data_IF_313659116231
#
_entry.id   IF_313659116231
#
_cell.length_a   1.000
_cell.length_b   1.000
_cell.length_c   1.000
_cell.angle_alpha   90.00
_cell.angle_beta   90.00
_cell.angle_gamma   90.00
#
_symmetry.space_group_name_H-M   'P 1'
#
loop_
_entity.id
_entity.type
_entity.pdbx_description
1 polymer ?
#
# COMPACT_ATOMS: atom_id res chain seq x y z
N UNK A 1 6.37 5.17 -2.02
CA UNK A 1 6.55 6.57 -1.73
C UNK A 1 6.37 7.00 -0.41
N UNK A 2 5.51 6.57 0.23
CA UNK A 2 5.17 7.12 1.43
C UNK A 2 6.26 7.01 2.97
N UNK A 3 6.66 5.51 2.77
CA UNK A 3 8.09 4.63 3.37
C UNK A 3 9.41 5.80 3.18
N UNK A 4 9.41 6.31 1.86
CA UNK A 4 10.99 7.24 1.49
C UNK A 4 10.94 8.72 1.84
N UNK A 5 9.78 9.19 2.19
CA UNK A 5 9.59 10.40 2.90
C UNK A 5 9.41 10.45 4.51
N UNK A 6 9.13 9.75 4.72
CA UNK A 6 9.46 9.27 6.95
C UNK A 6 10.52 8.58 7.05
N UNK A 7 11.34 8.00 6.35
CA UNK A 7 12.99 7.55 6.43
C UNK A 7 13.74 8.73 5.95
N UNK A 8 13.41 9.88 5.54
CA UNK A 8 14.39 11.09 5.00
C UNK A 8 13.91 11.81 6.03
N UNK A 9 12.52 12.06 6.61
CA UNK A 9 12.38 12.96 7.84
C UNK A 9 13.17 12.28 8.99
N UNK A 10 13.19 11.06 9.33
CA UNK A 10 13.96 10.47 10.31
C UNK A 10 15.47 10.13 9.96
N UNK A 11 16.12 10.27 9.16
CA UNK A 11 17.72 10.42 8.73
C UNK A 11 18.21 11.38 8.73
N UNK A 12 17.51 12.53 9.20
CA UNK A 12 17.62 13.63 9.58
C UNK A 12 19.28 14.20 8.47
N UNK A 13 19.08 13.87 7.11
CA UNK A 13 20.76 14.20 6.28
C UNK A 13 20.64 15.26 6.03
N UNK A 14 22.07 15.61 5.67
CA UNK A 14 22.43 16.94 5.03
C UNK A 14 22.83 16.52 4.09
N UNK A 15 22.38 16.61 2.80
CA UNK A 15 22.64 16.30 1.14
C UNK A 15 24.20 15.10 0.91
N UNK A 16 23.63 14.14 -0.02
CA UNK A 16 24.55 13.75 -0.38
C UNK A 16 24.35 13.25 -2.01
N UNK A 17 25.79 13.71 -2.83
CA UNK A 17 25.53 13.73 -4.29
C UNK A 17 25.42 12.43 -4.37
N UNK A 18 24.58 11.59 -5.47
CA UNK A 18 25.28 10.41 -5.45
C UNK A 18 25.57 10.90 -7.49
N UNK A 19 26.28 9.79 -8.34
CA UNK A 19 26.56 9.64 -9.45
C UNK A 19 26.10 8.57 -9.83
N UNK A 20 24.62 8.99 -10.68
CA UNK A 20 23.84 7.94 -11.43
C UNK A 20 24.75 7.37 -12.60
N UNK A 21 25.55 5.75 -12.42
CA UNK A 21 26.47 5.34 -13.38
C UNK A 21 25.46 5.19 -15.10
N UNK A 22 24.69 4.58 -15.13
CA UNK A 22 23.63 4.81 -15.79
C UNK A 22 23.16 5.57 -16.81
N UNK A 23 22.66 6.48 -15.88
CA UNK A 23 22.12 7.71 -16.72
C UNK A 23 23.82 8.34 -16.52
N UNK A 24 24.56 8.92 -16.31
CA UNK A 24 25.75 9.41 -16.47
C UNK A 24 26.08 10.66 -15.94
N UNK A 25 24.95 10.88 -14.97
CA UNK A 25 24.45 12.41 -14.43
C UNK A 25 24.32 12.20 -12.93
N UNK A 26 24.69 13.21 -12.40
CA UNK A 26 24.80 14.04 -11.19
C UNK A 26 23.62 13.85 -10.70
N UNK A 27 23.13 13.15 -9.68
CA UNK A 27 21.70 13.42 -8.90
C UNK A 27 21.60 14.01 -7.69
N UNK A 28 21.20 15.41 -8.04
CA UNK A 28 21.04 16.09 -7.04
C UNK A 28 19.59 15.57 -6.55
N UNK A 29 19.26 14.84 -5.59
CA UNK A 29 18.05 14.86 -5.08
C UNK A 29 17.48 16.22 -4.01
N UNK A 30 16.29 16.40 -4.58
CA UNK A 30 15.64 17.92 -3.84
C UNK A 30 15.72 17.53 -2.58
N UNK A 31 16.98 18.93 -2.33
CA UNK A 31 16.71 18.97 -0.91
C UNK A 31 15.42 19.37 -0.49
N UNK A 32 14.37 18.55 0.17
CA UNK A 32 13.25 19.03 1.31
C UNK A 32 14.09 19.49 2.41
N UNK A 33 14.34 21.05 2.91
CA UNK A 33 14.07 21.66 3.32
C UNK A 33 13.00 21.34 4.84
N UNK A 34 13.64 20.36 5.83
CA UNK A 34 12.82 19.85 7.08
C UNK A 34 12.81 20.76 8.08
N UNK A 35 13.45 21.77 8.17
CA UNK A 35 13.83 22.98 8.97
C UNK A 35 12.57 23.76 9.52
N UNK A 36 12.10 23.64 10.76
CA UNK A 36 10.39 24.20 11.20
C UNK A 36 9.53 23.56 10.71
N UNK A 37 9.65 22.32 10.51
CA UNK A 37 8.81 20.77 10.79
C UNK A 37 8.49 20.08 11.54
N UNK A 38 7.77 19.07 11.77
CA UNK A 38 7.64 18.16 12.84
C UNK A 38 6.27 16.71 12.06
N UNK A 39 7.29 15.65 12.47
CA UNK A 39 5.82 14.42 12.54
C UNK A 39 5.75 14.45 13.68
N UNK A 40 4.78 14.18 14.25
CA UNK A 40 3.72 14.01 15.12
C UNK A 40 2.73 12.96 15.58
N UNK A 41 2.41 11.87 16.66
CA UNK A 41 1.57 11.09 16.71
C UNK A 41 0.96 11.76 17.39
N UNK A 42 -0.45 11.91 17.15
CA UNK A 42 -1.20 12.40 18.03
C UNK A 42 -2.24 10.67 18.83
N UNK A 43 -3.15 11.20 19.88
CA UNK A 43 -3.40 10.59 20.49
C UNK A 43 -4.68 9.70 20.48
N UNK A 44 -5.16 9.80 18.77
CA UNK A 44 -5.95 8.91 17.64
C UNK A 44 -5.29 7.93 17.56
N UNK A 45 -3.63 7.69 17.59
CA UNK A 45 -2.69 6.81 16.67
C UNK A 45 -2.36 7.35 15.48
N UNK A 46 -2.84 8.78 14.60
CA UNK A 46 -2.66 9.02 13.90
C UNK A 46 -1.21 10.47 13.49
N UNK A 47 -0.53 9.68 12.68
CA UNK A 47 0.64 10.06 12.07
C UNK A 47 0.23 11.44 11.23
N UNK A 48 0.80 12.26 11.29
CA UNK A 48 0.49 13.94 11.08
C UNK A 48 2.03 14.49 11.32
N UNK A 49 2.50 15.11 9.79
CA UNK A 49 3.00 16.20 9.24
C UNK A 49 2.63 17.42 9.22
N UNK A 50 3.41 17.92 10.04
CA UNK A 50 3.25 19.73 10.11
C UNK A 50 4.74 20.47 9.17
N UNK A 51 3.86 21.56 8.95
CA UNK A 51 5.12 22.56 8.75
C UNK A 51 4.96 23.92 9.08
N UNK A 52 6.18 24.55 10.15
CA UNK A 52 5.95 25.71 10.34
C UNK A 52 5.57 27.00 9.51
N UNK A 53 4.98 28.23 9.72
CA UNK A 53 4.82 28.82 8.68
C UNK A 53 5.42 30.59 9.20
N UNK A 54 5.31 31.26 8.31
CA UNK A 54 6.16 32.39 8.45
C UNK A 54 4.85 33.68 9.32
N UNK A 55 3.63 32.82 9.02
CA UNK A 55 2.54 33.45 10.50
C UNK A 55 2.69 33.14 11.69
N UNK A 56 3.57 32.81 12.22
CA UNK A 56 3.65 32.16 13.50
C UNK A 56 3.20 30.73 13.87
N UNK A 57 2.48 30.38 12.42
CA UNK A 57 1.17 29.13 13.52
C UNK A 57 2.04 27.67 12.32
N UNK A 58 1.68 26.72 13.32
CA UNK A 58 1.26 25.38 12.04
C UNK A 58 0.72 25.14 11.80
N UNK A 59 1.20 24.83 10.43
CA UNK A 59 0.17 24.35 9.47
C UNK A 59 0.32 22.46 8.68
N UNK A 60 -0.61 21.76 8.82
CA UNK A 60 -1.19 20.39 8.69
C UNK A 60 -0.56 19.67 7.27
N UNK A 61 0.31 19.51 6.99
CA UNK A 61 0.30 19.32 5.42
C UNK A 61 0.12 17.58 5.08
N UNK A 62 -0.13 16.24 5.93
CA UNK A 62 -0.65 15.67 5.61
C UNK A 62 -0.72 14.80 6.78
N UNK A 63 -1.60 13.68 6.69
CA UNK A 63 -1.75 12.72 8.20
C UNK A 63 -2.06 11.40 7.54
N UNK A 64 -2.25 10.27 8.18
CA UNK A 64 -2.42 8.69 8.09
C UNK A 64 -3.35 8.27 9.30
N UNK A 65 -3.86 7.14 8.90
CA UNK A 65 -4.44 6.87 7.80
C UNK A 65 -5.71 7.80 7.38
N UNK A 66 -5.26 8.59 5.96
CA UNK A 66 -6.00 9.76 5.30
C UNK A 66 -7.49 9.37 4.71
N UNK A 67 -7.30 7.76 4.26
CA UNK A 67 -8.64 7.05 3.84
C UNK A 67 -9.06 5.65 4.48
N UNK A 68 -9.74 5.24 4.12
CA UNK A 68 -10.36 3.92 4.76
C UNK A 68 -9.18 2.81 4.03
N UNK A 69 -8.87 3.01 2.84
CA UNK A 69 -7.97 2.07 2.15
C UNK A 69 -6.48 2.21 2.58
N UNK A 70 -5.71 3.29 3.44
CA UNK A 70 -4.81 3.28 4.47
C UNK A 70 -4.79 2.82 5.67
N UNK A 71 -5.90 1.95 6.32
CA UNK A 71 -6.31 1.62 7.27
C UNK A 71 -5.78 -0.14 7.38
N UNK A 72 -4.96 -0.52 7.92
CA UNK A 72 -4.47 -1.59 7.86
C UNK A 72 -5.49 -2.78 8.10
N UNK A 73 -5.19 -3.90 6.70
CA UNK A 73 -6.17 -5.37 6.53
C UNK A 73 -7.54 -4.72 6.06
N UNK A 74 -7.78 -3.42 5.90
CA UNK A 74 -9.62 -2.92 5.68
C UNK A 74 -10.25 -4.22 4.67
N UNK A 75 -10.30 -4.27 3.80
CA UNK A 75 -10.35 -5.03 2.76
C UNK A 75 -10.07 -7.09 2.81
N UNK A 76 -9.74 -7.31 4.01
CA UNK A 76 -8.99 -8.67 4.32
C UNK A 76 -8.14 -9.03 3.17
N UNK A 77 -7.80 -10.41 3.56
CA UNK A 77 -6.72 -10.97 2.74
C UNK A 77 -7.57 -11.26 1.14
N UNK A 78 -6.53 -11.39 0.19
CA UNK A 78 -6.41 -11.83 -1.37
C UNK A 78 -7.50 -10.40 -2.31
N UNK A 79 -7.80 -9.03 -1.67
CA UNK A 79 -8.55 -8.57 -2.11
C UNK A 79 -8.13 -6.73 -2.54
N UNK A 80 -8.38 -6.03 -2.54
CA UNK A 80 -7.80 -4.80 -3.02
C UNK A 80 -9.14 -3.71 -2.55
N UNK A 81 -8.42 -2.60 -2.18
CA UNK A 81 -9.13 -1.29 -1.62
C UNK A 81 -9.33 -0.27 -2.82
N UNK A 82 -9.81 0.07 -3.20
CA UNK A 82 -10.17 1.18 -3.34
C UNK A 82 -11.41 2.21 -3.52
N UNK A 83 -10.48 3.80 -2.78
CA UNK A 83 -11.70 4.48 -2.44
C UNK A 83 -12.35 5.36 -2.98
N UNK A 84 -12.21 5.37 -4.30
CA UNK A 84 -13.04 5.99 -5.14
C UNK A 84 -14.16 5.33 -5.61
N UNK A 85 -14.24 4.25 -5.27
CA UNK A 85 -15.38 2.87 -5.76
C UNK A 85 -16.48 3.09 -4.80
N UNK A 86 -17.92 2.80 -5.27
CA UNK A 86 -18.84 3.04 -4.06
C UNK A 86 -18.70 1.83 -3.09
N UNK A 87 -18.51 0.76 -3.45
CA UNK A 87 -17.73 -0.56 -2.88
C UNK A 87 -16.23 -0.83 -2.74
N UNK A 88 -15.75 -0.14 -1.90
CA UNK A 88 -14.43 0.09 -1.77
C UNK A 88 -13.65 -1.50 -1.76
N UNK A 89 -13.78 -2.36 -1.23
CA UNK A 89 -12.99 -3.86 -1.70
C UNK A 89 -13.47 -4.27 -2.81
N UNK A 90 -12.75 -4.81 -3.26
CA UNK A 90 -12.82 -5.83 -4.41
C UNK A 90 -12.12 -7.11 -4.26
N UNK A 91 -11.88 -8.38 -4.57
CA UNK A 91 -11.56 -9.52 -4.92
C UNK A 91 -10.61 -9.23 -5.97
N UNK A 92 -8.99 -10.06 -5.85
CA UNK A 92 -8.12 -10.09 -7.08
C UNK A 92 -8.70 -11.16 -8.08
N UNK A 93 -8.35 -11.24 -9.28
CA UNK A 93 -8.87 -11.56 -9.93
C UNK A 93 -8.10 -13.16 -10.08
N UNK A 94 -9.59 -14.52 -10.09
CA UNK A 94 -9.15 -15.72 -9.41
C UNK A 94 -9.43 -16.05 -8.16
N UNK A 95 -10.31 -14.54 -7.85
CA UNK A 95 -10.45 -14.89 -6.13
C UNK A 95 -12.12 -14.90 -5.88
N UNK A 96 -12.63 -15.12 -5.28
CA UNK A 96 -14.55 -15.17 -4.51
C UNK A 96 -14.36 -14.41 -3.37
N UNK A 97 -15.42 -13.82 -2.83
CA UNK A 97 -15.79 -13.46 -1.28
C UNK A 97 -15.76 -14.81 -0.57
N UNK A 98 -15.14 -14.37 0.56
CA UNK A 98 -15.46 -15.50 1.80
C UNK A 98 -17.01 -15.79 2.10
N UNK A 99 -17.83 -14.89 2.17
CA UNK A 99 -18.92 -14.67 2.19
C UNK A 99 -20.03 -15.24 1.54
N UNK A 100 -19.40 -16.11 0.01
CA UNK A 100 -20.31 -16.28 -1.25
C UNK A 100 -21.16 -17.27 -0.84
N UNK A 101 -22.01 -17.40 0.48
CA UNK A 101 -23.30 -18.30 0.96
C UNK A 101 -24.49 -17.88 0.29
N UNK A 102 -24.43 -17.46 -0.77
CA UNK A 102 -25.70 -16.65 -1.87
C UNK A 102 -26.50 -15.44 -0.98
N UNK A 103 -26.09 -14.69 -0.18
CA UNK A 103 -26.56 -13.50 0.51
C UNK A 103 -25.84 -12.72 -0.44
N UNK A 104 -26.29 -11.92 -0.89
CA UNK A 104 -25.50 -10.72 -1.40
C UNK A 104 -25.30 -9.69 -0.08
N UNK A 105 -24.19 -8.65 -1.40
CA UNK A 105 -23.58 -7.34 -0.06
C UNK A 105 -24.96 -7.24 0.93
N UNK A 106 -24.63 -6.69 1.81
CA UNK A 106 -25.43 -6.81 3.15
C UNK A 106 -24.76 -5.41 3.51
N UNK A 107 -25.27 -4.17 3.63
CA UNK A 107 -25.05 -3.15 3.53
C UNK A 107 -24.23 -2.74 5.32
N UNK A 108 -23.60 -2.86 5.40
CA UNK A 108 -23.00 -3.01 6.76
C UNK A 108 -21.98 -3.95 7.58
N UNK A 109 -22.21 -5.04 6.76
CA UNK A 109 -20.87 -6.48 7.33
C UNK A 109 -19.46 -6.68 6.58
N UNK A 110 -18.50 -6.04 7.54
CA UNK A 110 -17.22 -5.90 7.05
C UNK A 110 -16.56 -7.04 6.12
N UNK A 111 -16.46 -6.93 5.09
CA UNK A 111 -15.59 -7.27 4.03
C UNK A 111 -14.38 -8.10 5.05
N UNK A 112 -14.51 -9.25 4.84
CA UNK A 112 -13.50 -10.39 5.37
C UNK A 112 -12.32 -10.84 4.36
N UNK A 113 -12.25 -10.28 2.94
CA UNK A 113 -11.73 -10.98 2.32
C UNK A 113 -11.78 -11.89 1.07
N UNK A 114 -11.12 -12.44 0.77
CA UNK A 114 -11.35 -13.76 -0.62
C UNK A 114 -11.14 -14.76 -0.52
N UNK A 115 -11.17 -16.04 -1.12
CA UNK A 115 -10.66 -17.14 -1.07
C UNK A 115 -10.21 -17.34 -2.38
N UNK A 116 -9.65 -18.42 -2.67
CA UNK A 116 -9.22 -19.04 -4.57
C UNK A 116 -10.79 -19.86 -5.14
N UNK A 117 -11.02 -19.39 -6.06
CA UNK A 117 -11.76 -19.79 -6.94
C UNK A 117 -11.53 -21.64 -7.15
N UNK A 118 -10.03 -21.83 -7.33
CA UNK A 118 -10.12 -23.42 -7.83
C UNK A 118 -9.65 -23.69 -6.62
N UNK A 119 -10.07 -25.06 -6.24
CA UNK A 119 -9.90 -26.07 -5.54
C UNK A 119 -8.20 -26.55 -5.67
N UNK A 120 -7.55 -26.40 -7.06
CA UNK A 120 -6.51 -27.14 -6.83
C UNK A 120 -4.96 -26.05 -7.18
N UNK A 121 -4.27 -26.55 -6.45
CA UNK A 121 -3.25 -25.18 -6.25
C UNK A 121 -2.04 -25.61 -7.11
N UNK A 122 -2.10 -27.26 -7.90
CA UNK A 122 -1.21 -27.82 -8.75
C UNK A 122 -1.80 -28.83 -9.92
N UNK A 123 -2.00 -28.32 -11.34
CA UNK A 123 -2.10 -29.26 -12.09
C UNK A 123 -1.09 -30.00 -12.64
N UNK A 124 -0.23 -31.19 -12.25
CA UNK A 124 0.38 -31.56 -13.02
C UNK A 124 0.66 -31.45 -14.21
N UNK A 125 1.87 -31.31 -14.68
CA UNK A 125 2.49 -30.45 -16.29
C UNK A 125 1.96 -32.11 -16.77
N UNK A 126 0.76 -31.71 -17.40
CA UNK A 126 0.64 -33.46 -18.67
C UNK A 126 -0.50 -32.49 -19.06
N UNK A 127 -0.38 -31.77 -20.14
CA UNK A 127 -1.55 -31.30 -21.47
C UNK A 127 -2.39 -29.82 -20.74
N UNK A 128 -1.27 -28.59 -20.47
CA UNK A 128 -1.74 -27.58 -20.54
C UNK A 128 -1.58 -27.42 -22.35
N UNK A 129 -2.55 -27.69 -23.12
CA UNK A 129 -2.52 -27.67 -24.47
C UNK A 129 -2.47 -26.00 -24.36
N UNK A 130 -1.65 -25.42 -25.15
CA UNK A 130 -2.51 -23.98 -26.08
C UNK A 130 -3.60 -23.47 -25.82
N UNK A 131 -3.54 -22.23 -24.58
CA UNK A 131 -4.11 -21.06 -24.63
C UNK A 131 -3.45 -20.61 -22.86
N UNK A 132 -3.42 -19.37 -23.75
CA UNK A 132 -2.58 -18.14 -22.78
C UNK A 132 -3.26 -18.05 -21.26
N UNK A 133 -3.07 -19.08 -20.67
CA UNK A 133 -3.45 -18.88 -19.17
C UNK A 133 -2.15 -18.36 -18.37
N UNK A 134 -1.87 -17.17 -18.08
CA UNK A 134 -1.03 -16.49 -17.53
C UNK A 134 -1.48 -17.22 -16.17
N UNK A 135 -0.07 -17.59 -15.48
CA UNK A 135 -0.09 -17.99 -14.21
C UNK A 135 -0.01 -17.42 -13.15
N UNK A 136 0.31 -15.88 -13.58
CA UNK A 136 -0.02 -14.44 -12.98
C UNK A 136 -0.42 -13.72 -13.41
N UNK A 137 -0.83 -13.16 -12.53
CA UNK A 137 -2.18 -11.87 -12.84
C UNK A 137 -1.05 -10.74 -13.35
N UNK A 138 -0.52 -9.77 -13.94
CA UNK A 138 0.00 -8.26 -13.81
C UNK A 138 -1.32 -7.30 -13.43
N UNK A 139 -0.85 -7.29 -12.01
CA UNK A 139 -1.49 -6.04 -11.23
C UNK A 139 -0.62 -4.74 -11.42
N UNK A 140 -1.43 -3.94 -12.08
CA UNK A 140 -0.86 -2.53 -12.19
C UNK A 140 -1.58 -1.20 -11.22
N UNK A 141 -0.93 -0.61 -10.68
CA UNK A 141 -1.05 0.43 -9.87
C UNK A 141 -1.58 0.06 -8.53
N UNK A 142 -0.75 -0.95 -8.27
CA UNK A 142 -1.26 -1.21 -6.41
C UNK A 142 -0.12 -1.27 -5.47
N UNK A 143 -0.71 -0.93 -4.38
CA UNK A 143 0.45 -0.87 -3.44
C UNK A 143 0.46 -1.86 -2.71
N UNK A 144 1.82 -2.22 -2.78
CA UNK A 144 2.13 -4.11 -2.12
C UNK A 144 2.60 -3.81 -0.80
N UNK A 145 2.24 -4.84 -0.03
CA UNK A 145 3.24 -4.87 1.48
C UNK A 145 4.44 -4.87 1.28
N UNK A 146 5.06 -4.62 2.03
CA UNK A 146 6.99 -5.19 1.86
C UNK A 146 6.60 -6.91 2.12
N UNK A 147 7.46 -7.27 1.50
CA UNK A 147 7.80 -8.86 1.44
C UNK A 147 7.95 -9.06 2.85
N UNK A 148 7.37 -9.91 3.09
CA UNK A 148 7.59 -10.98 4.58
C UNK A 148 8.70 -11.23 4.58
N UNK A 149 10.01 -10.43 5.02
CA UNK A 149 11.72 -10.84 4.95
C UNK A 149 11.51 -12.02 5.93
N UNK A 150 11.37 -13.20 6.32
CA UNK A 150 11.70 -14.06 6.29
C UNK A 150 11.57 -13.81 8.38
N UNK A 151 11.00 -13.38 8.88
CA UNK A 151 10.61 -13.42 10.24
C UNK A 151 9.97 -14.97 10.53
N UNK A 152 11.04 -15.25 10.87
CA UNK A 152 10.73 -17.10 11.58
C UNK A 152 9.17 -16.79 12.15
N UNK A 153 8.23 -17.64 12.46
CA UNK A 153 6.85 -17.80 12.93
C UNK A 153 7.03 -18.52 14.05
N UNK A 154 6.71 -17.62 14.85
CA UNK A 154 6.71 -18.43 16.41
C UNK A 154 5.61 -19.67 16.12
#
# INVERSE_FOLDING_TARGET
MMFQFVLDLLENTTSYSSYDKELNRTIQQHRFNYDKSRLVMNSSGEIQFWRWEDNLKWNMMWWRPSDICDRHNYCGNFSSCRKDNWIPCKCLPGFRRLSDNGHGYQLGERFQGCVRKSQTPCLPKVMATANNDLIFINLTKIKVGNPDIGLPSE
#
